data_IF_443442970097
#
_entry.id   IF_443442970097
#
_cell.length_a   1.000
_cell.length_b   1.000
_cell.length_c   1.000
_cell.angle_alpha   90.00
_cell.angle_beta   90.00
_cell.angle_gamma   90.00
#
_symmetry.space_group_name_H-M   'P 1'
#
loop_
_entity.id
_entity.type
_entity.pdbx_description
1 polymer ?
#
# COMPACT_ATOMS: atom_id res chain seq x y z
N UNK A 1 2.51 6.38 22.25
CA UNK A 1 3.15 5.96 21.33
C UNK A 1 1.80 5.10 20.19
N UNK A 2 1.66 5.94 19.03
CA UNK A 2 0.86 5.60 18.58
C UNK A 2 0.77 4.30 17.71
N UNK A 3 0.47 2.83 18.31
CA UNK A 3 0.16 2.03 17.48
C UNK A 3 -0.46 1.77 15.61
N UNK A 4 0.44 1.60 14.69
CA UNK A 4 0.70 1.40 13.39
C UNK A 4 0.69 0.30 12.68
N UNK A 5 -0.20 -0.28 12.36
CA UNK A 5 -0.30 -1.95 11.38
C UNK A 5 -0.05 -1.34 10.52
N UNK A 6 0.80 -1.69 9.73
CA UNK A 6 1.17 -2.17 8.26
C UNK A 6 1.07 -3.28 7.38
N UNK A 7 -0.17 -3.56 6.60
CA UNK A 7 -1.38 -4.32 6.08
C UNK A 7 -0.07 -5.52 5.12
N UNK A 8 1.36 -5.16 5.24
CA UNK A 8 2.20 -5.82 4.76
C UNK A 8 3.47 -6.63 5.76
N UNK A 9 3.96 -7.69 5.13
CA UNK A 9 5.20 -8.41 5.85
C UNK A 9 6.34 -7.24 4.78
N UNK A 10 6.53 -6.72 3.61
CA UNK A 10 7.67 -6.38 2.76
C UNK A 10 8.07 -5.22 3.76
N UNK A 11 9.49 -5.73 3.96
CA UNK A 11 10.19 -4.44 4.79
C UNK A 11 10.57 -3.42 4.28
N UNK A 12 9.99 -2.74 2.68
CA UNK A 12 10.29 -1.83 2.44
C UNK A 12 9.09 -1.29 2.11
N UNK A 13 7.84 -1.68 2.35
CA UNK A 13 6.70 -1.06 2.33
C UNK A 13 6.83 -0.41 3.91
N UNK A 14 7.18 -1.47 4.84
CA UNK A 14 6.93 -0.84 5.85
C UNK A 14 8.00 -0.01 6.83
N UNK A 15 8.94 0.07 5.78
CA UNK A 15 10.46 1.34 6.31
C UNK A 15 9.50 2.75 5.65
N UNK A 16 8.91 2.24 4.44
CA UNK A 16 8.31 3.45 3.81
C UNK A 16 6.86 4.36 4.89
N UNK A 17 6.24 3.35 5.43
CA UNK A 17 5.48 3.73 6.32
C UNK A 17 6.41 4.55 7.60
N UNK A 18 6.77 3.79 8.16
CA UNK A 18 7.66 4.33 9.21
C UNK A 18 8.40 5.68 9.37
N UNK A 19 8.50 5.74 7.88
CA UNK A 19 9.36 6.69 7.59
C UNK A 19 8.58 8.33 7.51
N UNK A 20 7.36 8.45 6.78
CA UNK A 20 6.11 8.79 6.80
C UNK A 20 5.74 8.88 8.23
N UNK A 21 5.58 8.48 9.05
CA UNK A 21 4.59 8.43 10.55
C UNK A 21 6.00 9.24 11.16
N UNK A 22 7.08 9.21 11.03
CA UNK A 22 7.72 10.04 11.67
C UNK A 22 8.42 11.48 11.00
N UNK A 23 7.92 11.53 9.90
CA UNK A 23 8.21 12.60 9.43
C UNK A 23 6.30 13.46 9.73
N UNK A 24 5.25 12.80 9.42
CA UNK A 24 4.02 13.46 9.72
C UNK A 24 3.78 14.02 11.76
N UNK A 25 4.50 12.80 12.99
CA UNK A 25 4.41 13.03 13.68
C UNK A 25 5.83 13.19 14.32
N UNK A 26 6.11 13.21 15.84
CA UNK A 26 7.49 13.50 16.57
C UNK A 26 7.95 12.13 16.00
N UNK A 27 9.63 11.91 16.06
CA UNK A 27 10.01 10.59 16.26
C UNK A 27 10.63 10.17 17.29
N UNK A 28 9.62 9.01 17.47
CA UNK A 28 9.54 8.11 18.56
C UNK A 28 7.85 8.03 18.79
N UNK A 29 7.45 8.67 18.35
CA UNK A 29 5.68 8.63 18.60
C UNK A 29 5.37 7.56 18.25
N UNK A 30 5.80 6.95 17.34
CA UNK A 30 4.79 5.49 16.55
C UNK A 30 5.24 4.08 16.71
N UNK A 31 4.82 3.77 16.94
CA UNK A 31 5.66 1.70 16.59
C UNK A 31 4.74 0.97 15.97
N UNK A 32 5.62 0.80 14.49
CA UNK A 32 4.88 0.46 13.35
C UNK A 32 5.36 -1.05 13.70
N UNK A 33 4.38 -1.68 13.27
CA UNK A 33 3.81 -3.15 13.12
C UNK A 33 3.78 -3.48 12.15
N UNK A 34 4.32 -5.31 11.35
CA UNK A 34 3.98 -5.50 10.52
C UNK A 34 3.20 -6.84 10.41
N UNK A 35 1.73 -7.00 9.55
CA UNK A 35 1.07 -7.89 9.20
C UNK A 35 0.91 -8.27 8.15
N UNK A 36 0.77 -9.71 8.39
CA UNK A 36 0.25 -11.02 6.64
C UNK A 36 -1.12 -10.58 6.68
N UNK A 37 -1.84 -10.10 5.84
CA UNK A 37 -2.98 -9.53 5.60
C UNK A 37 -3.14 -9.61 3.96
N UNK A 38 -4.78 -10.64 3.84
CA UNK A 38 -5.47 -11.10 2.14
C UNK A 38 -5.82 -9.54 1.47
N UNK A 39 -5.47 -8.86 0.35
CA UNK A 39 -6.03 -7.95 -0.43
C UNK A 39 -7.37 -8.43 -0.65
N UNK A 40 -7.66 -9.73 -0.88
CA UNK A 40 -9.06 -10.07 -1.32
C UNK A 40 -9.59 -9.74 -2.61
N UNK A 41 -8.46 -9.41 -3.47
CA UNK A 41 -8.20 -9.57 -5.30
C UNK A 41 -6.85 -9.82 -5.70
N UNK A 42 -7.02 -10.43 -6.86
CA UNK A 42 -5.92 -10.66 -7.68
C UNK A 42 -4.27 -10.28 -7.36
N UNK A 43 -3.66 -11.50 -7.64
CA UNK A 43 -1.85 -10.96 -7.01
C UNK A 43 -1.61 -9.64 -7.88
N UNK A 44 -2.18 -9.53 -9.29
CA UNK A 44 -1.77 -8.79 -9.87
C UNK A 44 -3.36 -7.99 -10.20
N UNK A 45 -3.75 -6.67 -10.11
CA UNK A 45 -4.81 -6.13 -10.19
C UNK A 45 -5.05 -5.67 -11.80
N UNK A 46 -5.94 -5.36 -11.98
CA UNK A 46 -5.86 -5.34 -13.62
C UNK A 46 -6.34 -3.67 -14.04
N UNK A 47 -6.25 -2.87 -13.15
CA UNK A 47 -6.89 -1.27 -12.85
C UNK A 47 -6.64 -0.62 -11.33
N UNK A 48 -6.23 0.53 -12.38
CA UNK A 48 -6.04 1.70 -10.88
C UNK A 48 -7.22 1.40 -9.81
N UNK A 49 -8.28 0.93 -10.33
CA UNK A 49 -9.74 1.37 -9.54
C UNK A 49 -9.53 -0.27 -8.76
N UNK A 50 -9.40 -1.33 -8.70
CA UNK A 50 -8.62 -2.61 -8.72
C UNK A 50 -8.31 -2.81 -7.59
N UNK A 51 -6.40 -2.02 -7.61
CA UNK A 51 -5.38 -1.51 -7.11
C UNK A 51 -6.14 -0.88 -5.85
N UNK A 52 -6.78 -0.06 -5.82
CA UNK A 52 -7.42 0.97 -4.75
C UNK A 52 -7.79 -0.07 -3.77
N UNK A 53 -8.74 -0.48 -4.36
CA UNK A 53 -9.62 -1.50 -3.71
C UNK A 53 -8.60 -2.81 -2.78
N UNK A 54 -7.96 -3.25 -3.72
CA UNK A 54 -6.90 -4.01 -3.23
C UNK A 54 -5.98 -3.58 -1.55
N UNK A 55 -5.99 -2.19 -1.83
CA UNK A 55 -5.38 -1.82 -0.49
C UNK A 55 -6.52 -0.98 0.58
N UNK A 56 -7.65 -0.72 0.37
CA UNK A 56 -8.85 -0.84 0.85
C UNK A 56 -9.02 -2.27 1.75
N UNK A 57 -8.56 -3.06 0.94
CA UNK A 57 -9.14 -4.13 1.89
C UNK A 57 -8.39 -5.13 2.49
N UNK A 58 -7.17 -4.53 2.62
CA UNK A 58 -5.92 -5.00 3.17
C UNK A 58 -5.49 -4.09 4.75
N UNK A 59 -6.39 -2.64 4.34
CA UNK A 59 -6.64 -2.37 6.02
C UNK A 59 -7.75 -2.53 6.53
N UNK A 60 -8.94 -2.89 5.55
CA UNK A 60 -9.81 -3.13 6.37
C UNK A 60 -9.69 -5.02 7.26
N UNK A 61 -9.15 -5.72 6.82
CA UNK A 61 -8.34 -6.50 7.16
C UNK A 61 -7.48 -6.84 8.40
N UNK A 62 -6.73 -5.89 7.80
CA UNK A 62 -5.55 -5.50 9.35
C UNK A 62 -6.70 -4.77 10.38
N UNK A 63 -7.50 -4.09 10.26
CA UNK A 63 -8.33 -3.60 11.13
C UNK A 63 -9.04 -4.93 11.67
N UNK A 64 -9.60 -5.53 11.23
CA UNK A 64 -10.29 -6.93 11.43
C UNK A 64 -9.30 -7.54 12.82
N UNK A 65 -8.35 -8.25 12.04
CA UNK A 65 -7.09 -8.67 13.25
C UNK A 65 -6.64 -7.91 13.56
N UNK A 66 -6.31 -6.34 14.06
CA UNK A 66 -5.58 -5.69 15.38
C UNK A 66 -6.76 -4.76 15.18
N UNK A 67 -7.98 -5.07 15.79
CA UNK A 67 -9.03 -3.78 16.25
C UNK A 67 -8.08 -2.55 17.46
N UNK A 68 -7.10 -2.90 18.05
CA UNK A 68 -6.73 -2.02 18.81
C UNK A 68 -5.55 -0.79 18.27
N UNK A 69 -5.31 -0.91 17.32
CA UNK A 69 -4.23 0.05 16.92
C UNK A 69 -4.84 1.42 16.45
N UNK A 70 -4.08 2.31 16.70
CA UNK A 70 -4.64 3.07 16.53
C UNK A 70 -4.84 3.90 14.84
N UNK A 71 -4.04 3.26 13.94
CA UNK A 71 -3.75 3.24 12.97
C UNK A 71 -3.76 1.96 11.79
N UNK A 72 -4.07 1.77 11.22
CA UNK A 72 -4.11 1.09 9.58
C UNK A 72 -3.38 1.41 8.29
N UNK A 73 -2.68 0.79 7.86
CA UNK A 73 -1.62 1.08 6.47
C UNK A 73 -1.67 0.13 5.69
N UNK A 74 -1.98 0.86 4.55
CA UNK A 74 -1.57 -0.62 3.52
C UNK A 74 -1.37 0.36 2.06
N UNK A 75 0.06 0.14 1.29
CA UNK A 75 0.33 0.16 -0.06
C UNK A 75 -0.11 -1.04 -0.99
N UNK A 76 -0.55 -1.03 -2.10
CA UNK A 76 -0.23 -1.58 -3.17
C UNK A 76 0.14 -1.01 -4.36
N UNK A 77 1.28 -1.51 -5.20
CA UNK A 77 1.81 -1.21 -6.23
C UNK A 77 1.09 -1.84 -7.17
N UNK A 78 0.83 -1.62 -8.52
CA UNK A 78 0.68 -1.95 -9.88
C UNK A 78 1.07 -1.33 -11.04
N UNK A 79 0.71 -2.20 -11.83
CA UNK A 79 0.87 -1.66 -13.21
C UNK A 79 -0.62 -1.51 -14.29
N UNK A 80 -0.05 -0.08 -14.84
CA UNK A 80 -1.64 0.06 -15.86
C UNK A 80 -1.08 0.30 -17.48
N UNK A 81 -1.38 -0.34 -18.20
CA UNK A 81 -0.86 0.17 -19.16
C UNK A 81 1.03 -0.10 -19.45
N UNK A 82 1.76 1.36 -19.67
CA UNK A 82 3.04 1.22 -19.65
C UNK A 82 3.24 1.68 -18.62
N UNK A 83 2.66 2.20 -17.34
CA UNK A 83 2.88 2.76 -16.29
C UNK A 83 2.70 1.85 -14.58
N UNK A 84 4.00 2.48 -13.88
CA UNK A 84 3.63 1.74 -12.49
C UNK A 84 3.30 2.63 -11.57
N UNK A 85 2.29 2.64 -10.66
CA UNK A 85 2.28 3.26 -9.74
C UNK A 85 1.34 2.31 -8.26
N UNK A 86 1.47 3.23 -7.06
CA UNK A 86 0.60 2.93 -5.64
C UNK A 86 -0.23 2.97 -5.16
N UNK A 87 -1.12 2.73 -4.89
CA UNK A 87 -2.28 3.66 -3.95
C UNK A 87 -2.10 3.40 -2.19
N UNK A 88 -1.44 4.23 -1.39
CA UNK A 88 -1.59 4.43 -0.45
C UNK A 88 -2.55 4.71 0.36
N UNK A 89 -3.66 3.82 1.00
CA UNK A 89 -4.47 3.85 1.95
C UNK A 89 -4.16 3.78 4.00
N UNK A 90 -4.79 4.61 4.28
CA UNK A 90 -4.40 5.03 5.92
C UNK A 90 -5.79 5.19 6.50
N UNK A 91 -6.13 4.85 7.80
CA UNK A 91 -7.43 4.76 8.47
C UNK A 91 -6.67 4.85 9.69
N UNK A 92 -7.84 5.77 10.74
CA UNK A 92 -7.92 5.85 12.18
C UNK A 92 -9.38 5.05 12.04
N UNK A 93 -9.70 5.14 13.55
CA UNK A 93 -11.18 4.76 13.98
C UNK A 93 -12.20 5.57 13.62
N UNK A 94 -12.13 6.53 13.14
CA UNK A 94 -13.06 7.93 12.48
C UNK A 94 -12.78 8.25 11.33
N UNK A 95 -11.70 8.22 9.93
CA UNK A 95 -11.17 8.61 8.93
C UNK A 95 -10.38 7.76 8.30
N UNK A 96 -10.44 7.78 6.69
CA UNK A 96 -9.59 7.15 5.75
C UNK A 96 -9.09 8.21 5.14
N UNK A 97 -7.89 8.55 4.96
CA UNK A 97 -7.03 8.80 3.89
C UNK A 97 -6.23 8.06 2.81
N UNK A 98 -6.75 8.56 1.34
CA UNK A 98 -6.21 7.87 0.52
C UNK A 98 -5.21 8.83 -0.93
N UNK A 99 -4.39 7.89 -1.09
CA UNK A 99 -3.32 9.23 -2.00
C UNK A 99 -2.98 7.72 -2.93
N UNK A 100 -2.60 8.35 -4.11
CA UNK A 100 -1.92 7.30 -5.52
C UNK A 100 -0.64 8.25 -5.90
N UNK A 101 0.32 7.37 -5.71
CA UNK A 101 1.36 7.86 -6.06
C UNK A 101 1.48 8.71 -7.43
N UNK A 102 2.77 9.13 -7.79
CA UNK A 102 3.24 9.43 -9.30
C UNK A 102 3.24 8.25 -10.16
N UNK A 103 2.88 8.13 -11.06
CA UNK A 103 3.05 7.39 -12.21
C UNK A 103 4.54 7.24 -12.54
N UNK A 104 5.09 6.20 -12.78
CA UNK A 104 6.16 5.96 -13.75
C UNK A 104 5.78 5.06 -14.82
N UNK A 105 6.68 5.57 -15.97
CA UNK A 105 6.62 5.24 -17.15
C UNK A 105 7.71 3.87 -17.04
N UNK A 106 7.32 3.15 -17.68
CA UNK A 106 8.15 1.70 -17.87
C UNK A 106 8.49 1.58 -19.21
N UNK A 107 10.16 1.26 -19.08
CA UNK A 107 11.00 1.21 -20.31
C UNK A 107 10.06 0.02 -21.23
N UNK A 108 9.98 0.03 -22.73
CA UNK A 108 9.33 -1.29 -23.34
C UNK A 108 9.67 -2.32 -23.09
N UNK A 109 11.11 -2.68 -22.50
CA UNK A 109 11.69 -3.84 -22.45
C UNK A 109 11.11 -4.48 -20.95
N UNK A 110 10.66 -3.34 -20.15
CA UNK A 110 9.95 -4.14 -18.66
C UNK A 110 8.08 -4.22 -19.18
N UNK A 111 7.88 -3.70 -20.06
CA UNK A 111 6.14 -3.78 -19.99
C UNK A 111 5.76 -4.81 -21.00
N UNK A 112 6.69 -5.96 -21.53
CA UNK A 112 6.04 -7.39 -22.04
C UNK A 112 5.85 -7.00 -23.20
N UNK A 113 5.59 -6.19 -23.90
CA UNK A 113 4.96 -5.76 -25.53
C UNK A 113 7.10 -5.83 -26.51
N UNK A 114 7.57 -5.67 -25.48
CA UNK A 114 9.00 -6.32 -26.55
C UNK A 114 8.83 -7.61 -27.24
N UNK A 115 8.22 -8.67 -26.89
CA UNK A 115 8.31 -10.12 -27.46
C UNK A 115 7.39 -10.41 -28.86
N UNK A 116 7.34 -9.25 -29.62
CA UNK A 116 6.51 -9.27 -30.77
C UNK A 116 7.17 -8.54 -31.61
N UNK A 117 8.70 -9.01 -32.19
CA UNK A 117 9.43 -8.10 -33.36
C UNK A 117 10.04 -9.32 -33.84
N UNK A 118 9.72 -9.45 -35.06
CA UNK A 118 10.61 -10.41 -36.27
C UNK A 118 9.84 -11.84 -36.62
#
# INVERSE_FOLDING_TARGET
MYHVVAATINPAKIRAIAQAFNDAFDEGSCHIEGGEVESGVAAQSLSDAETRTGARQRVANARHVRPQADYWVAIEADIEGDCAFAWMVVENAQQRGESRSASFTLPPVVDGRSGCRA
#
